data_IF_070551932294
#
_entry.id   IF_070551932294
#
_cell.length_a   1.000
_cell.length_b   1.000
_cell.length_c   1.000
_cell.angle_alpha   90.00
_cell.angle_beta   90.00
_cell.angle_gamma   90.00
#
_symmetry.space_group_name_H-M   'P 1'
#
loop_
_entity.id
_entity.type
_entity.pdbx_description
1 polymer ?
#
# COMPACT_ATOMS: atom_id res chain seq x y z
N UNK A 1 -23.95 -4.89 9.11
CA UNK A 1 -23.04 -5.78 9.16
C UNK A 1 -23.04 -6.11 10.17
N UNK A 2 -22.56 -7.90 10.14
CA UNK A 2 -22.23 -8.08 11.50
C UNK A 2 -21.14 -7.49 12.80
N UNK A 3 -21.40 -7.77 13.27
CA UNK A 3 -20.36 -7.28 14.22
C UNK A 3 -18.75 -7.71 14.15
N UNK A 4 -18.84 -8.98 13.56
CA UNK A 4 -17.00 -9.70 12.98
C UNK A 4 -16.66 -8.82 11.97
N UNK A 5 -17.58 -8.23 11.37
CA UNK A 5 -17.41 -7.40 10.02
C UNK A 5 -16.71 -6.01 10.46
N UNK A 6 -16.99 -5.82 11.65
CA UNK A 6 -17.08 -4.10 11.59
C UNK A 6 -15.88 -4.28 12.70
N UNK A 7 -15.63 -5.21 13.30
CA UNK A 7 -14.41 -5.44 14.13
C UNK A 7 -12.54 -5.34 13.50
N UNK A 8 -13.20 -6.34 12.19
CA UNK A 8 -12.17 -6.67 11.16
C UNK A 8 -11.32 -5.37 10.71
N UNK A 9 -12.18 -4.72 10.39
CA UNK A 9 -11.74 -3.30 9.45
C UNK A 9 -11.61 -2.03 10.48
N UNK A 10 -12.04 -2.16 11.66
CA UNK A 10 -11.63 -1.44 13.11
C UNK A 10 -10.16 -1.93 13.38
N UNK A 11 -9.99 -2.99 13.29
CA UNK A 11 -8.75 -3.68 13.90
C UNK A 11 -7.74 -3.64 12.79
N UNK A 12 -8.14 -3.89 11.42
CA UNK A 12 -6.95 -2.99 10.02
C UNK A 12 -6.94 -1.85 10.19
N UNK A 13 -8.24 -1.10 10.38
CA UNK A 13 -7.76 0.62 10.40
C UNK A 13 -6.55 1.37 11.38
N UNK A 14 -6.56 0.27 12.92
CA UNK A 14 -5.78 0.56 13.63
C UNK A 14 -4.29 0.10 13.42
N UNK A 15 -4.12 -0.68 12.96
CA UNK A 15 -3.15 -1.24 12.06
C UNK A 15 -2.39 -0.39 11.33
N UNK A 16 -3.09 0.10 10.74
CA UNK A 16 -2.61 1.05 9.41
C UNK A 16 -1.73 2.31 9.82
N UNK A 17 -2.97 2.92 11.20
CA UNK A 17 -2.47 3.93 11.83
C UNK A 17 -1.76 3.93 12.60
N UNK A 18 -1.30 3.00 13.01
CA UNK A 18 -0.65 2.73 14.00
C UNK A 18 1.37 2.78 12.89
N UNK A 19 1.28 1.91 11.47
CA UNK A 19 2.13 1.90 11.01
C UNK A 19 2.53 3.21 10.64
N UNK A 20 1.98 4.26 9.84
CA UNK A 20 1.86 5.35 9.48
C UNK A 20 2.06 6.77 10.56
N UNK A 21 2.15 6.42 11.52
CA UNK A 21 2.44 6.93 12.52
C UNK A 21 3.73 7.25 12.79
N UNK A 22 4.43 5.66 12.48
CA UNK A 22 6.01 5.54 12.89
C UNK A 22 6.55 5.89 11.41
N UNK A 23 5.95 5.31 10.26
CA UNK A 23 6.55 5.02 9.09
C UNK A 23 6.02 6.21 7.82
N UNK A 24 6.43 6.98 7.53
CA UNK A 24 6.28 7.93 6.61
C UNK A 24 5.97 7.03 5.24
N UNK A 25 5.10 7.15 4.36
CA UNK A 25 4.93 6.92 2.90
C UNK A 25 5.66 7.80 2.00
N UNK A 26 6.51 6.50 1.15
CA UNK A 26 7.65 6.94 0.33
C UNK A 26 6.70 8.13 -0.77
N UNK A 27 5.74 7.74 -1.25
CA UNK A 27 4.74 8.82 -2.08
C UNK A 27 3.83 9.29 -1.45
N UNK A 28 2.75 10.13 -1.96
CA UNK A 28 1.63 10.38 -2.08
C UNK A 28 0.24 9.53 -2.74
N UNK A 29 0.86 8.65 -3.41
CA UNK A 29 0.15 7.45 -4.33
C UNK A 29 0.30 6.39 -3.70
N UNK A 30 -0.63 5.40 -2.18
CA UNK A 30 -0.39 4.61 -1.52
C UNK A 30 -1.05 3.66 -2.27
N UNK A 31 -1.11 2.15 -3.07
CA UNK A 31 -1.40 1.35 -3.26
C UNK A 31 -1.21 -0.12 -2.08
N UNK A 32 -2.31 -0.15 -1.31
CA UNK A 32 -3.07 -1.25 -0.34
C UNK A 32 -3.21 -2.19 -0.66
N UNK A 33 -2.20 -2.80 -0.73
CA UNK A 33 -2.72 -4.83 -1.08
C UNK A 33 -2.82 -5.26 0.75
N UNK A 34 -4.18 -5.95 0.02
CA UNK A 34 -4.71 -6.67 1.32
C UNK A 34 -4.67 -8.14 1.37
N UNK A 35 -4.99 -9.23 2.16
CA UNK A 35 -5.45 -10.26 2.32
C UNK A 35 -6.83 -10.24 1.89
N UNK A 36 -7.25 -11.42 0.98
CA UNK A 36 -8.62 -11.46 0.83
C UNK A 36 -9.38 -12.01 2.17
N UNK A 37 -9.56 -11.58 2.46
CA UNK A 37 -10.27 -11.46 4.15
C UNK A 37 -12.13 -12.20 3.90
N UNK A 38 -12.91 -11.14 2.59
CA UNK A 38 -14.17 -11.01 2.23
C UNK A 38 -14.29 -11.60 1.11
N UNK A 39 -15.03 -12.49 1.45
CA UNK A 39 -15.81 -12.97 0.08
C UNK A 39 -17.21 -11.47 -0.92
N UNK A 40 -16.95 -11.30 -1.59
CA UNK A 40 -18.28 -10.44 -2.60
C UNK A 40 -18.38 -8.99 -2.00
N UNK A 41 -17.81 -8.61 -3.52
CA UNK A 41 -17.76 -7.12 -3.70
C UNK A 41 -18.63 -6.15 -2.93
N UNK A 42 -19.72 -5.85 -2.47
CA UNK A 42 -20.07 -5.24 -1.53
C UNK A 42 -19.57 -4.97 0.08
N UNK A 43 -19.01 -6.33 0.94
CA UNK A 43 -18.04 -6.43 1.15
C UNK A 43 -16.63 -5.76 1.71
N UNK A 44 -15.93 -5.88 0.77
CA UNK A 44 -15.06 -5.37 0.16
C UNK A 44 -15.44 -4.00 -0.29
N UNK A 45 -15.95 -3.15 -0.95
CA UNK A 45 -16.54 -1.84 -0.65
C UNK A 45 -17.08 -1.12 0.35
N UNK A 46 -17.66 -1.48 1.59
CA UNK A 46 -17.84 -1.37 2.90
C UNK A 46 -16.38 -1.20 3.18
N UNK A 47 -15.36 -2.38 2.75
CA UNK A 47 -14.10 -1.99 3.52
C UNK A 47 -13.53 -0.57 3.12
N UNK A 48 -13.33 -0.53 1.52
CA UNK A 48 -12.89 0.53 0.97
C UNK A 48 -12.92 1.72 1.66
N UNK A 49 -14.74 1.74 1.67
CA UNK A 49 -14.95 3.58 2.00
C UNK A 49 -14.68 3.37 3.71
N UNK A 50 -14.95 2.50 4.51
CA UNK A 50 -14.12 2.55 5.94
C UNK A 50 -12.70 3.11 5.88
N UNK A 51 -11.84 2.73 5.29
CA UNK A 51 -10.57 2.83 5.11
C UNK A 51 -10.68 4.63 4.60
N UNK A 52 -10.84 4.59 3.83
CA UNK A 52 -10.96 6.11 3.16
C UNK A 52 -12.00 7.31 3.81
N UNK A 53 -12.46 6.90 4.95
CA UNK A 53 -12.98 7.71 5.79
C UNK A 53 -12.02 8.48 6.69
N UNK A 54 -11.60 9.23 6.39
CA UNK A 54 -10.30 9.06 7.55
C UNK A 54 -10.43 10.86 8.30
N UNK A 55 -11.00 10.92 9.51
CA UNK A 55 -11.59 12.28 9.50
C UNK A 55 -10.15 13.27 10.36
N UNK A 56 -9.46 12.54 11.04
CA UNK A 56 -8.44 12.57 11.61
C UNK A 56 -6.75 12.69 10.61
N UNK A 57 -6.80 12.66 9.68
CA UNK A 57 -5.56 12.55 8.76
C UNK A 57 -4.51 11.86 9.25
N UNK A 58 -4.58 10.56 9.74
CA UNK A 58 -4.26 9.88 10.06
C UNK A 58 -3.67 8.55 9.15
N UNK A 59 -4.31 8.49 8.44
CA UNK A 59 -4.17 7.47 7.10
C UNK A 59 -4.11 8.13 5.72
N UNK A 60 -3.13 8.05 5.01
CA UNK A 60 -3.05 8.49 3.47
C UNK A 60 -3.72 8.32 2.50
N UNK A 61 -4.12 9.17 1.53
CA UNK A 61 -4.67 8.72 0.69
C UNK A 61 -4.41 7.31 0.03
N UNK A 62 -4.95 6.11 0.03
CA UNK A 62 -5.08 4.85 -0.62
C UNK A 62 -5.75 4.89 -1.73
N UNK A 63 -4.81 5.15 -3.20
CA UNK A 63 -5.24 5.39 -4.51
C UNK A 63 -6.03 3.37 -4.88
N UNK A 64 -5.63 2.94 -4.55
CA UNK A 64 -6.00 1.31 -4.61
C UNK A 64 -6.16 0.84 -3.35
N UNK A 65 -7.03 0.16 -3.26
CA UNK A 65 -7.06 -0.76 -1.65
C UNK A 65 -7.26 -2.09 -2.39
N UNK A 66 -6.47 -3.31 -2.95
CA UNK A 66 -6.76 -4.52 -3.65
C UNK A 66 -7.05 -5.60 -2.85
N UNK A 67 -7.44 -6.63 -3.10
CA UNK A 67 -7.35 -7.88 -1.98
C UNK A 67 -6.93 -8.26 -2.67
N UNK A 68 -6.10 -9.56 -2.30
CA UNK A 68 -5.40 -10.83 -3.02
C UNK A 68 -5.12 -11.97 -2.11
N UNK A 69 -5.33 -13.27 -3.22
CA UNK A 69 -4.64 -14.55 -1.62
C UNK A 69 -3.47 -14.02 -1.29
N UNK A 70 -3.76 -14.66 -0.02
CA UNK A 70 -2.64 -14.52 1.26
C UNK A 70 -1.11 -14.97 0.38
N UNK A 71 -1.49 -16.25 -0.45
CA UNK A 71 -0.15 -16.47 -1.18
C UNK A 71 1.00 -15.39 -1.91
N UNK A 72 0.15 -14.57 -2.43
CA UNK A 72 0.53 -13.49 -3.29
C UNK A 72 0.84 -11.98 -2.56
N UNK A 73 0.60 -12.01 -1.57
CA UNK A 73 0.40 -10.12 -0.87
C UNK A 73 2.41 -10.02 -0.77
N UNK A 74 3.18 -10.70 -0.17
CA UNK A 74 4.56 -10.45 0.02
C UNK A 74 4.94 -10.14 -1.73
N UNK A 75 4.61 -11.04 -2.34
CA UNK A 75 5.59 -10.60 -3.79
C UNK A 75 4.90 -9.39 -4.37
N UNK A 76 3.53 -9.35 -4.18
CA UNK A 76 3.20 -7.96 -4.74
C UNK A 76 2.97 -6.43 -4.40
N UNK A 77 3.55 -6.79 -2.55
CA UNK A 77 4.26 -6.08 -2.16
C UNK A 77 5.53 -5.29 -2.22
N UNK A 78 6.28 -6.47 -2.63
CA UNK A 78 7.70 -6.26 -3.05
C UNK A 78 8.11 -5.60 -4.09
N UNK A 79 6.67 -6.18 -5.50
CA UNK A 79 6.88 -5.35 -6.66
C UNK A 79 6.61 -4.15 -6.70
N UNK A 80 5.10 -3.60 -5.72
CA UNK A 80 4.75 -2.24 -5.85
C UNK A 80 6.06 -1.09 -5.21
N UNK A 81 6.30 -1.69 -4.31
CA UNK A 81 7.58 -0.95 -3.86
C UNK A 81 8.79 -0.85 -4.56
N UNK A 82 9.46 -1.83 -5.17
CA UNK A 82 9.84 -1.60 -6.40
C UNK A 82 9.50 -0.71 -7.74
N UNK A 83 8.59 -0.86 -7.78
CA UNK A 83 7.83 -0.10 -9.02
C UNK A 83 7.76 1.37 -8.23
N UNK A 84 7.78 1.19 -7.18
CA UNK A 84 7.45 2.70 -6.41
C UNK A 84 8.64 3.74 -6.56
N UNK A 85 9.50 2.77 -5.91
CA UNK A 85 11.04 3.07 -6.16
C UNK A 85 11.70 3.85 -7.19
N UNK A 86 11.50 3.21 -8.55
CA UNK A 86 12.17 3.32 -9.38
C UNK A 86 11.02 4.39 -9.97
N UNK A 87 10.09 4.54 -10.08
CA UNK A 87 9.09 5.77 -10.29
C UNK A 87 10.13 7.03 -9.84
N UNK A 88 10.14 6.41 -8.94
CA UNK A 88 10.94 7.72 -7.72
C UNK A 88 12.08 8.20 -8.34
N UNK A 89 12.69 7.59 -8.42
CA UNK A 89 14.29 7.44 -8.66
C UNK A 89 14.51 8.53 -9.85
N UNK A 90 14.01 8.02 -10.92
CA UNK A 90 14.08 8.15 -12.81
C UNK A 90 13.10 9.30 -13.05
N UNK A 91 12.01 9.21 -12.42
CA UNK A 91 10.71 10.23 -12.98
C UNK A 91 10.03 11.67 -12.26
N UNK A 92 10.66 11.36 -10.87
CA UNK A 92 9.86 12.33 -9.76
C UNK A 92 10.83 12.85 -9.49
N UNK A 93 12.30 12.69 -8.36
CA UNK A 93 12.88 13.36 -7.43
C UNK A 93 14.20 12.40 -7.85
N UNK A 94 14.85 12.93 -8.57
CA UNK A 94 16.25 12.05 -8.77
C UNK A 94 17.64 12.58 -8.00
N UNK A 95 16.80 13.63 -6.93
CA UNK A 95 17.88 14.42 -5.84
C UNK A 95 17.61 13.33 -4.93
N UNK A 96 16.72 12.55 -4.60
CA UNK A 96 16.23 11.98 -3.17
C UNK A 96 17.39 10.67 -3.22
N UNK A 97 18.19 10.63 -2.37
CA UNK A 97 18.93 9.40 -2.29
C UNK A 97 18.04 8.06 -1.72
N UNK A 98 17.67 7.26 -3.14
CA UNK A 98 17.69 5.74 -2.23
C UNK A 98 18.67 5.18 -2.46
N UNK A 99 19.99 5.11 -1.66
CA UNK A 99 20.72 4.55 -1.87
C UNK A 99 21.01 3.48 -1.79
N UNK A 100 20.29 2.54 -1.44
CA UNK A 100 20.08 1.09 -0.97
C UNK A 100 19.38 0.39 -2.48
N UNK A 101 18.55 0.59 -2.88
CA UNK A 101 17.74 -0.06 -3.83
C UNK A 101 18.22 -0.01 -5.30
N UNK A 102 18.93 0.81 -5.48
CA UNK A 102 19.33 1.41 -6.89
C UNK A 102 20.73 0.54 -6.96
N UNK A 103 21.40 0.20 -5.85
CA UNK A 103 22.55 -0.45 -5.89
C UNK A 103 22.07 -1.82 -5.84
N UNK A 104 21.31 -2.54 -5.19
CA UNK A 104 20.53 -3.81 -5.03
C UNK A 104 19.88 -4.02 -6.91
N UNK A 105 19.75 -3.44 -7.74
CA UNK A 105 18.54 -3.27 -8.71
C UNK A 105 19.52 -2.80 -9.70
N UNK A 106 21.19 -3.76 -9.92
CA UNK A 106 22.07 -3.11 -11.14
C UNK A 106 20.60 -2.96 -12.30
N UNK A 107 20.04 -2.59 -12.74
CA UNK A 107 19.26 -2.74 -13.75
C UNK A 107 20.07 -2.64 -14.96
N UNK A 108 20.43 -3.37 -16.25
CA UNK A 108 21.02 -3.61 -16.96
C UNK A 108 20.81 -2.35 -17.65
N UNK A 109 21.51 -1.07 -18.40
CA UNK A 109 20.90 -0.68 -19.31
C UNK A 109 20.44 -0.90 -20.48
N UNK A 110 19.39 -1.24 -21.01
CA UNK A 110 18.80 -1.63 -22.21
C UNK A 110 19.83 -0.48 -23.35
N UNK A 111 20.46 -0.93 -23.74
CA UNK A 111 21.13 0.31 -24.99
C UNK A 111 20.12 -0.28 -26.14
N UNK A 112 19.86 0.85 -26.63
CA UNK A 112 19.16 1.22 -27.65
C UNK A 112 19.96 1.84 -28.95
#
# INVERSE_FOLDING_TARGET
>A
MTDSLKFRHYILRKLLECHFEKFQPQTNEIELILDRFHTGEDKERQMRNYLRTDRYNCLPDFLHIVQVDSRYIDFLQIADWVAGTIKEVYFTHPERKYKDLSHYIHICEITC
#
